data_IF_880096891067
#
_entry.id   IF_880096891067
#
_cell.length_a   1.000
_cell.length_b   1.000
_cell.length_c   1.000
_cell.angle_alpha   90.00
_cell.angle_beta   90.00
_cell.angle_gamma   90.00
#
_symmetry.space_group_name_H-M   'P 1'
#
loop_
_entity.id
_entity.type
_entity.pdbx_description
1 polymer ?
#
# COMPACT_ATOMS: atom_id res chain seq x y z
N UNK A 1 -7.76 20.48 20.30
CA UNK A 1 -8.11 20.97 21.47
C UNK A 1 -8.81 19.81 22.00
N UNK A 2 -7.64 19.13 22.49
CA UNK A 2 -7.39 17.31 22.88
C UNK A 2 -6.47 17.23 23.88
N UNK A 3 -6.26 16.49 24.83
CA UNK A 3 -5.59 16.56 26.03
C UNK A 3 -4.08 15.48 25.51
N UNK A 4 -2.85 15.77 26.17
CA UNK A 4 -2.03 14.91 25.56
C UNK A 4 -2.40 13.24 26.04
N UNK A 5 -2.22 12.03 24.75
CA UNK A 5 -1.65 11.42 25.25
C UNK A 5 -3.49 10.29 25.23
N UNK A 6 -3.63 9.04 26.37
CA UNK A 6 -4.47 8.44 26.37
C UNK A 6 -4.16 6.76 26.27
N UNK A 7 -4.56 6.09 27.10
CA UNK A 7 -4.30 4.38 27.81
C UNK A 7 -5.44 3.96 28.03
N UNK A 8 -5.90 3.39 26.64
CA UNK A 8 -6.97 2.11 26.75
C UNK A 8 -6.76 1.29 25.76
N UNK A 9 -7.90 0.62 25.96
CA UNK A 9 -7.53 -0.92 24.84
C UNK A 9 -8.48 -2.21 24.97
N UNK A 10 -8.23 -3.21 24.72
CA UNK A 10 -9.18 -4.49 25.02
C UNK A 10 -8.14 -4.99 25.78
N UNK A 11 -9.11 -6.42 26.01
CA UNK A 11 -7.62 -7.26 26.81
C UNK A 11 -7.08 -8.54 26.02
N UNK A 12 -6.46 -8.94 26.73
CA UNK A 12 -5.44 -9.94 25.63
C UNK A 12 -4.36 -9.22 24.68
N UNK A 13 -4.67 -8.07 24.23
CA UNK A 13 -3.59 -7.07 23.51
C UNK A 13 -3.61 -5.32 24.46
N UNK A 14 -1.99 -5.29 24.10
CA UNK A 14 -1.00 -4.18 24.53
C UNK A 14 -1.62 -3.06 23.44
N UNK A 15 -2.13 -2.73 22.56
CA UNK A 15 -2.46 -2.12 21.55
C UNK A 15 -3.35 -1.88 20.42
N UNK A 16 -3.27 -1.31 19.67
CA UNK A 16 -4.71 -1.19 18.21
C UNK A 16 -5.97 -0.05 18.58
N UNK A 17 -5.76 0.57 19.77
CA UNK A 17 -6.40 1.61 20.35
C UNK A 17 -5.59 3.03 20.76
N UNK A 18 -5.79 3.88 19.91
CA UNK A 18 -5.44 5.19 20.35
C UNK A 18 -6.32 6.12 21.20
N UNK A 19 -6.18 6.21 22.07
CA UNK A 19 -7.07 7.02 23.50
C UNK A 19 -6.81 8.05 23.18
N UNK A 20 -8.06 9.02 23.12
CA UNK A 20 -8.25 10.65 22.95
C UNK A 20 -8.57 11.00 23.40
N UNK A 21 -9.00 12.24 24.22
CA UNK A 21 -10.11 12.89 25.34
C UNK A 21 -10.15 14.68 25.09
N UNK A 22 -11.04 14.83 24.49
CA UNK A 22 -11.13 16.24 24.99
C UNK A 22 -10.69 17.47 26.19
N UNK A 23 -9.77 18.48 25.94
CA UNK A 23 -9.85 19.13 26.98
C UNK A 23 -10.88 20.33 27.96
N UNK A 24 -11.81 20.14 26.83
CA UNK A 24 -12.84 21.13 26.97
C UNK A 24 -14.41 20.20 27.12
N UNK A 25 -14.45 19.30 28.05
CA UNK A 25 -15.54 18.00 28.01
C UNK A 25 -16.57 18.74 28.35
N UNK A 26 -17.11 19.65 29.25
CA UNK A 26 -17.70 20.55 29.51
C UNK A 26 -18.82 21.07 28.12
N UNK A 27 -17.99 21.72 27.56
CA UNK A 27 -18.33 22.67 25.90
C UNK A 27 -19.11 21.37 25.21
N UNK A 28 -17.94 20.18 25.33
CA UNK A 28 -18.24 19.43 24.10
C UNK A 28 -18.35 18.12 24.51
N UNK A 29 -19.57 17.34 25.34
CA UNK A 29 -19.56 16.40 26.13
C UNK A 29 -19.89 15.17 25.18
N UNK A 30 -20.09 15.36 23.97
CA UNK A 30 -19.97 13.98 22.95
C UNK A 30 -18.78 13.70 22.14
N UNK A 31 -17.53 14.49 22.55
CA UNK A 31 -16.50 13.74 22.04
C UNK A 31 -15.43 13.91 23.88
N UNK A 32 -15.78 14.14 24.88
CA UNK A 32 -15.24 13.66 26.17
C UNK A 32 -14.25 11.99 25.84
N UNK A 33 -14.68 11.37 25.18
CA UNK A 33 -14.28 10.15 24.61
C UNK A 33 -14.11 9.98 23.51
N UNK A 34 -13.15 10.13 22.43
CA UNK A 34 -13.22 10.10 20.95
C UNK A 34 -11.72 9.29 20.73
N UNK A 35 -11.66 7.97 21.03
CA UNK A 35 -10.92 7.04 21.09
C UNK A 35 -11.15 6.54 19.24
N UNK A 36 -10.12 6.08 18.72
CA UNK A 36 -9.27 5.67 17.50
C UNK A 36 -9.34 3.88 17.62
N UNK A 37 -10.21 3.36 16.94
CA UNK A 37 -10.06 2.00 17.10
C UNK A 37 -9.22 1.62 14.82
N UNK A 38 -8.14 1.27 15.68
CA UNK A 38 -7.02 0.37 13.98
C UNK A 38 -8.22 -0.91 13.67
N UNK A 39 -8.69 -0.94 12.64
CA UNK A 39 -8.82 -2.52 12.25
C UNK A 39 -8.11 -2.62 11.29
N UNK A 40 -7.67 -4.61 11.35
CA UNK A 40 -6.46 -4.61 10.12
C UNK A 40 -7.73 -4.49 8.78
N UNK A 41 -6.87 -4.17 7.57
CA UNK A 41 -7.38 -4.02 6.61
C UNK A 41 -6.99 -5.51 5.74
N UNK A 42 -7.87 -5.68 4.38
CA UNK A 42 -7.23 -6.78 3.76
C UNK A 42 -6.13 -6.20 2.60
N UNK A 43 -5.58 -7.04 2.50
CA UNK A 43 -4.53 -7.05 1.57
C UNK A 43 -4.95 -6.20 0.25
N UNK A 44 -3.76 -5.37 -0.43
CA UNK A 44 -4.50 -4.34 -1.26
C UNK A 44 -6.16 -3.75 -1.59
N UNK A 45 -6.30 -3.87 -0.41
CA UNK A 45 -7.59 -2.86 0.30
C UNK A 45 -8.52 -3.27 -0.80
N UNK A 46 -8.88 -4.77 -1.26
CA UNK A 46 -9.98 -5.11 -1.91
C UNK A 46 -11.53 -5.58 -1.03
N UNK A 47 -12.15 -5.11 -1.09
CA UNK A 47 -13.49 -5.07 -0.20
C UNK A 47 -14.88 -5.67 -1.02
N UNK A 48 -15.61 -6.26 -0.74
CA UNK A 48 -17.14 -6.97 -0.86
C UNK A 48 -17.79 -5.72 -0.04
N UNK A 49 -19.05 -4.89 -0.98
CA UNK A 49 -20.09 -4.16 -0.10
C UNK A 49 -20.72 -4.55 0.70
N UNK A 50 -20.64 -5.81 0.97
CA UNK A 50 -21.39 -6.81 2.17
C UNK A 50 -20.81 -6.57 3.47
N UNK A 51 -19.15 -6.84 3.46
CA UNK A 51 -18.04 -6.55 4.28
C UNK A 51 -18.27 -5.21 4.65
N UNK A 52 -18.12 -3.80 3.75
CA UNK A 52 -18.35 -2.69 4.00
C UNK A 52 -19.59 -2.35 4.96
N UNK A 53 -20.34 -3.27 4.56
CA UNK A 53 -21.32 -2.47 5.63
C UNK A 53 -21.88 -3.25 6.73
N UNK A 54 -21.61 -4.34 6.89
CA UNK A 54 -21.30 -5.00 8.11
C UNK A 54 -20.33 -4.21 9.03
N UNK A 55 -19.17 -3.67 8.91
CA UNK A 55 -18.49 -3.15 9.25
C UNK A 55 -18.81 -1.77 9.89
N UNK A 56 -19.78 -0.96 8.94
CA UNK A 56 -20.73 0.57 9.01
C UNK A 56 -21.59 -0.20 10.09
N UNK A 57 -22.41 -1.26 9.78
CA UNK A 57 -23.22 -1.45 11.05
C UNK A 57 -22.73 -1.59 12.50
N UNK A 58 -21.64 -1.84 12.53
CA UNK A 58 -21.15 -2.36 14.12
C UNK A 58 -20.55 -0.79 14.36
N UNK A 59 -20.20 -0.10 13.42
CA UNK A 59 -19.90 1.59 13.73
C UNK A 59 -20.73 2.22 14.04
N UNK A 60 -21.69 2.12 13.58
CA UNK A 60 -23.09 3.43 14.03
C UNK A 60 -23.34 3.10 15.50
N UNK A 61 -23.50 1.22 15.36
CA UNK A 61 -23.94 0.82 16.58
C UNK A 61 -22.72 1.54 17.95
N UNK A 62 -21.69 0.94 17.71
CA UNK A 62 -20.37 1.81 18.97
C UNK A 62 -19.78 2.66 18.87
N UNK A 63 -19.49 3.48 18.04
CA UNK A 63 -19.31 4.73 17.14
C UNK A 63 -19.99 5.69 17.27
N UNK A 64 -18.89 7.17 16.55
CA UNK A 64 -19.01 8.26 16.09
C UNK A 64 -20.11 7.90 14.13
N UNK A 65 -19.49 6.94 13.82
CA UNK A 65 -20.15 7.03 12.24
C UNK A 65 -19.16 7.11 11.56
N UNK A 66 -18.24 8.07 12.21
CA UNK A 66 -17.14 8.54 11.14
C UNK A 66 -15.73 7.79 10.72
N UNK A 67 -14.96 7.76 10.00
CA UNK A 67 -13.91 6.94 9.45
C UNK A 67 -12.95 7.93 8.64
N UNK A 68 -11.42 7.05 8.53
CA UNK A 68 -10.51 7.59 7.87
C UNK A 68 -10.23 6.14 7.15
N UNK A 69 -11.04 6.09 5.89
CA UNK A 69 -10.34 5.01 4.57
C UNK A 69 -9.28 5.37 3.95
N UNK A 70 -8.13 5.10 4.06
CA UNK A 70 -7.46 4.26 5.34
C UNK A 70 -6.54 5.25 6.33
N UNK A 71 -5.92 4.52 7.15
CA UNK A 71 -5.00 5.05 7.82
C UNK A 71 -3.78 5.14 7.12
N UNK A 72 -2.71 6.02 7.31
CA UNK A 72 -1.12 6.24 6.62
C UNK A 72 -0.38 4.60 6.15
N UNK A 73 -1.03 3.97 7.34
CA UNK A 73 -0.12 2.66 7.80
C UNK A 73 -0.80 1.93 7.00
N UNK A 74 -1.97 1.35 6.74
CA UNK A 74 -3.02 0.33 6.04
C UNK A 74 -4.31 0.56 6.75
N UNK A 75 -4.15 0.11 8.34
CA UNK A 75 -5.64 0.54 8.91
C UNK A 75 -6.47 1.18 8.26
N UNK A 76 -7.57 0.30 8.61
CA UNK A 76 -9.24 1.33 8.42
C UNK A 76 -8.72 1.65 9.65
N UNK A 77 -9.63 3.26 9.85
CA UNK A 77 -9.65 4.29 11.11
C UNK A 77 -11.04 4.03 11.27
N UNK A 78 -11.49 4.01 12.52
CA UNK A 78 -12.78 3.65 12.92
C UNK A 78 -12.55 4.79 14.04
N UNK A 79 -13.13 6.41 14.16
CA UNK A 79 -12.94 7.71 14.41
C UNK A 79 -13.87 8.39 15.88
N UNK A 80 -13.59 7.96 16.70
CA UNK A 80 -14.59 8.21 17.73
C UNK A 80 -15.29 7.08 18.27
N UNK A 81 -15.26 6.54 19.69
CA UNK A 81 -15.80 5.87 20.44
C UNK A 81 -15.48 5.81 21.80
N UNK A 82 -16.12 5.87 22.74
CA UNK A 82 -16.44 5.46 24.48
C UNK A 82 -15.63 4.69 24.77
N UNK A 83 -14.84 4.66 25.73
CA UNK A 83 -13.80 2.88 26.61
C UNK A 83 -15.19 2.26 26.81
N UNK A 84 -15.97 2.30 26.94
CA UNK A 84 -17.25 1.32 27.53
C UNK A 84 -17.74 0.01 26.31
N UNK A 85 -17.22 0.80 25.35
CA UNK A 85 -17.72 0.91 24.06
C UNK A 85 -16.63 -0.31 22.83
N UNK A 86 -15.50 -0.15 23.82
CA UNK A 86 -14.29 -0.85 23.24
C UNK A 86 -14.22 -2.69 23.06
N UNK A 87 -14.35 -3.08 24.02
CA UNK A 87 -14.66 -4.38 24.45
C UNK A 87 -15.77 -4.76 23.69
N UNK A 88 -17.20 -4.47 23.55
CA UNK A 88 -18.30 -5.26 22.89
C UNK A 88 -18.03 -4.81 21.59
N UNK A 89 -17.61 -3.99 20.94
CA UNK A 89 -16.77 -3.48 19.36
C UNK A 89 -16.18 -4.84 19.40
N UNK A 90 -14.97 -4.86 19.95
CA UNK A 90 -13.98 -6.39 19.85
C UNK A 90 -14.78 -7.36 19.73
N UNK A 91 -15.92 -7.71 20.55
CA UNK A 91 -16.12 -8.76 20.62
C UNK A 91 -17.25 -9.28 19.22
N UNK A 92 -17.95 -7.98 18.37
CA UNK A 92 -18.77 -8.14 17.64
C UNK A 92 -18.14 -8.24 16.41
N UNK A 93 -16.89 -7.43 16.38
CA UNK A 93 -16.08 -7.37 15.29
C UNK A 93 -15.36 -9.08 14.99
N UNK A 94 -15.12 -9.50 16.03
CA UNK A 94 -14.11 -10.86 16.11
C UNK A 94 -15.02 -11.78 15.54
N UNK A 95 -16.32 -12.09 16.66
CA UNK A 95 -17.43 -13.15 16.59
C UNK A 95 -18.38 -13.09 15.41
N UNK A 96 -18.32 -11.83 14.53
CA UNK A 96 -19.83 -11.67 13.62
C UNK A 96 -18.93 -11.36 12.60
N UNK A 97 -17.38 -10.64 12.30
CA UNK A 97 -17.02 -10.69 10.94
C UNK A 97 -15.80 -11.34 10.94
N UNK A 98 -14.91 -11.98 12.12
CA UNK A 98 -13.87 -12.44 11.75
C UNK A 98 -12.99 -11.92 11.50
N UNK A 99 -12.71 -10.84 12.03
CA UNK A 99 -12.14 -9.28 11.29
C UNK A 99 -11.26 -8.68 13.01
N UNK A 100 -10.17 -8.58 12.72
CA UNK A 100 -9.00 -8.04 14.05
C UNK A 100 -8.99 -6.84 14.00
N UNK A 101 -7.87 -6.22 15.37
CA UNK A 101 -7.67 -5.25 15.55
C UNK A 101 -6.54 -4.59 14.86
N UNK A 102 -5.45 -3.69 14.09
CA UNK A 102 -4.64 -3.56 13.82
C UNK A 102 -3.50 -3.34 15.02
N UNK A 103 -2.39 -2.66 14.44
CA UNK A 103 -1.48 -2.59 15.60
C UNK A 103 -0.88 -1.29 15.70
N UNK A 104 -0.55 -0.81 17.13
CA UNK A 104 -0.24 0.60 17.39
C UNK A 104 1.00 0.09 19.32
N UNK A 105 1.93 1.32 19.52
CA UNK A 105 2.55 0.94 20.59
C UNK A 105 4.24 0.46 20.28
N UNK A 106 4.56 -0.15 20.73
CA UNK A 106 6.50 -0.39 20.47
C UNK A 106 6.07 -1.60 19.76
N UNK A 107 5.66 -2.22 18.68
CA UNK A 107 5.08 -3.76 18.31
C UNK A 107 5.04 -3.52 16.73
N UNK A 108 5.09 -4.70 15.88
CA UNK A 108 4.94 -4.62 14.96
C UNK A 108 3.84 -3.90 14.64
N UNK A 109 3.70 -2.89 13.45
CA UNK A 109 2.67 -2.55 13.27
C UNK A 109 2.26 -2.92 11.63
N UNK A 110 0.43 -2.86 11.49
CA UNK A 110 0.16 -3.75 10.40
C UNK A 110 0.85 -3.42 8.87
N UNK A 111 1.11 -4.53 8.37
CA UNK A 111 1.99 -4.53 7.42
C UNK A 111 0.82 -4.05 6.20
N UNK A 112 1.76 -3.32 4.96
CA UNK A 112 0.63 -3.25 3.96
C UNK A 112 1.79 -3.30 2.35
N UNK A 113 0.81 -3.45 1.67
CA UNK A 113 1.07 -4.05 -0.02
C UNK A 113 0.79 -2.83 -0.83
N UNK A 114 1.16 -2.59 -2.00
CA UNK A 114 1.13 -2.51 -3.00
C UNK A 114 -0.19 -3.76 -4.18
N UNK A 115 -1.02 -2.86 -4.99
CA UNK A 115 -2.18 -4.58 -5.40
C UNK A 115 -1.40 -5.35 -6.29
N UNK A 116 -0.12 -5.24 -5.95
CA UNK A 116 0.57 -6.65 -6.76
C UNK A 116 0.16 -6.91 -8.19
N UNK A 117 0.12 -8.35 -8.03
CA UNK A 117 -0.30 -9.68 -9.40
C UNK A 117 -2.24 -9.17 -9.68
N UNK A 118 -2.30 -8.60 -8.78
CA UNK A 118 -4.60 -8.42 -8.86
C UNK A 118 -4.28 -7.94 -10.08
N UNK A 119 -3.53 -6.96 -10.69
CA UNK A 119 -4.09 -5.84 -11.32
C UNK A 119 -2.57 -4.93 -11.65
N UNK A 120 -1.62 -5.94 -11.36
CA UNK A 120 -0.51 -4.32 -12.13
C UNK A 120 0.65 -6.22 -12.98
N UNK A 121 0.80 -5.57 -14.32
CA UNK A 121 1.46 -6.37 -15.11
C UNK A 121 3.15 -6.55 -14.57
N UNK A 122 3.34 -5.70 -14.03
CA UNK A 122 4.92 -4.88 -13.70
C UNK A 122 5.22 -5.67 -12.27
N UNK A 123 3.90 -6.39 -11.60
CA UNK A 123 4.35 -7.08 -10.87
C UNK A 123 5.77 -8.47 -10.37
N UNK A 124 6.80 -8.18 -9.54
CA UNK A 124 7.44 -9.33 -9.72
C UNK A 124 7.46 -10.26 -8.67
N UNK A 125 6.49 -9.92 -7.54
CA UNK A 125 6.04 -11.14 -7.15
C UNK A 125 4.49 -11.04 -6.25
N UNK A 126 4.20 -11.92 -5.75
CA UNK A 126 2.57 -11.82 -4.82
C UNK A 126 2.44 -11.14 -3.82
N UNK A 127 2.63 -9.87 -3.66
CA UNK A 127 2.57 -9.15 -2.53
C UNK A 127 1.54 -9.18 -1.89
N UNK A 128 0.03 -9.48 -2.32
CA UNK A 128 -0.86 -9.78 -1.27
C UNK A 128 -0.55 -10.59 -0.51
N UNK A 129 -0.29 -11.93 -1.31
CA UNK A 129 0.07 -13.44 -0.32
C UNK A 129 1.52 -12.92 1.09
N UNK A 130 2.51 -12.54 0.20
CA UNK A 130 3.36 -11.98 1.19
C UNK A 130 2.96 -11.42 2.52
N UNK A 131 1.96 -10.43 2.19
CA UNK A 131 1.48 -9.07 3.39
C UNK A 131 0.86 -10.00 4.14
N UNK A 132 -0.26 -10.78 3.75
CA UNK A 132 -1.26 -12.10 4.47
C UNK A 132 -0.51 -12.22 5.41
N UNK A 133 0.47 -13.73 4.71
CA UNK A 133 1.15 -14.45 5.32
C UNK A 133 1.72 -14.16 6.23
N UNK A 134 2.61 -12.67 6.53
CA UNK A 134 3.25 -12.45 7.44
C UNK A 134 2.44 -11.55 8.21
N UNK A 135 1.42 -11.24 7.84
CA UNK A 135 0.64 -10.37 9.41
C UNK A 135 0.04 -11.51 9.93
N UNK A 136 -0.60 -12.64 9.14
CA UNK A 136 -1.02 -13.75 10.23
C UNK A 136 0.30 -14.58 11.08
N UNK A 137 1.25 -14.52 10.46
CA UNK A 137 2.40 -15.04 11.01
C UNK A 137 3.18 -14.38 12.43
N UNK A 138 2.76 -13.43 12.20
CA UNK A 138 3.46 -12.27 13.27
C UNK A 138 2.39 -11.74 13.91
N UNK A 139 1.37 -12.21 14.29
CA UNK A 139 -0.36 -11.89 14.84
C UNK A 139 0.26 -11.23 16.71
N UNK A 140 1.14 -11.92 17.34
CA UNK A 140 1.90 -11.47 18.66
C UNK A 140 3.01 -10.63 18.65
N UNK A 141 3.60 -10.22 18.05
CA UNK A 141 4.12 -9.30 17.84
C UNK A 141 3.50 -7.87 16.70
N UNK A 142 2.29 -8.32 16.64
CA UNK A 142 1.56 -7.06 16.39
C UNK A 142 0.65 -6.94 17.13
N UNK A 143 -0.07 -7.29 17.94
CA UNK A 143 -0.97 -6.99 19.13
C UNK A 143 -0.38 -7.19 20.22
N UNK A 144 0.55 -7.59 21.01
CA UNK A 144 1.59 -7.80 22.55
C UNK A 144 2.96 -6.88 22.00
N UNK A 145 3.21 -5.43 22.39
CA UNK A 145 4.28 -4.81 21.86
C UNK A 145 5.86 -5.68 23.05
N UNK A 146 6.71 -6.11 22.05
CA UNK A 146 7.32 -6.88 22.65
C UNK A 146 8.96 -5.82 22.50
N UNK A 147 8.64 -4.91 21.34
CA UNK A 147 9.75 -4.47 20.41
C UNK A 147 10.42 -3.18 21.39
N UNK A 148 11.97 -2.39 20.98
CA UNK A 148 11.85 -1.12 21.56
C UNK A 148 11.84 -0.57 21.34
N UNK A 149 10.50 -0.32 20.06
CA UNK A 149 10.13 0.78 19.37
C UNK A 149 9.14 -0.15 18.57
N UNK A 150 8.30 1.10 17.50
CA UNK A 150 7.15 0.43 16.29
C UNK A 150 8.55 0.14 15.24
N UNK A 151 7.72 -1.18 14.91
CA UNK A 151 8.30 -1.81 13.44
C UNK A 151 7.45 -1.68 12.28
N UNK A 152 7.47 -1.76 11.01
CA UNK A 152 6.92 -2.01 10.14
C UNK A 152 7.10 -2.41 8.71
N UNK A 153 6.27 -3.22 8.26
CA UNK A 153 6.64 -4.41 7.34
C UNK A 153 6.11 -3.77 5.74
N UNK A 154 6.62 -3.25 4.90
CA UNK A 154 5.57 -2.65 3.17
C UNK A 154 6.15 -3.73 2.19
N UNK A 155 5.39 -3.75 1.55
CA UNK A 155 5.77 -4.86 0.28
C UNK A 155 5.00 -3.67 -1.09
N UNK A 156 6.30 -3.85 -2.21
CA UNK A 156 6.27 -3.49 -2.86
C UNK A 156 6.19 -4.44 -4.40
N UNK A 157 5.37 -4.55 -5.69
CA UNK A 157 5.96 -5.56 -6.49
C UNK A 157 6.92 -5.15 -7.85
N UNK A 158 7.33 -4.12 -7.64
CA UNK A 158 8.56 -3.75 -8.18
C UNK A 158 8.68 -1.99 -8.01
N UNK A 159 10.22 -1.40 -8.42
CA UNK A 159 10.53 -0.59 -8.31
C UNK A 159 9.69 1.07 -8.72
N UNK A 160 8.84 0.94 -9.25
CA UNK A 160 7.76 2.30 -8.84
C UNK A 160 7.20 1.89 -7.64
N UNK A 161 7.61 1.38 -6.50
CA UNK A 161 7.02 1.23 -4.97
C UNK A 161 5.66 2.00 -4.64
N UNK A 162 4.78 1.81 -5.23
CA UNK A 162 3.74 2.16 -5.08
C UNK A 162 3.14 2.43 -3.86
N UNK A 163 3.22 1.26 -2.71
CA UNK A 163 3.13 1.29 -0.95
C UNK A 163 3.89 2.21 -0.46
N UNK A 164 5.12 2.77 -0.80
CA UNK A 164 6.29 3.85 -0.81
C UNK A 164 6.92 2.90 0.48
N UNK A 165 7.27 1.93 0.38
CA UNK A 165 7.67 0.78 1.20
C UNK A 165 9.36 1.21 1.55
N UNK A 166 10.38 1.83 0.88
CA UNK A 166 11.35 2.62 1.07
C UNK A 166 11.31 2.99 1.59
N UNK A 167 10.28 4.04 1.99
CA UNK A 167 9.90 5.18 3.20
C UNK A 167 9.50 5.34 4.46
N UNK A 168 8.09 4.47 4.30
CA UNK A 168 7.41 4.24 5.13
C UNK A 168 7.47 2.83 6.12
N UNK A 169 8.72 1.96 6.02
CA UNK A 169 8.58 0.86 6.31
C UNK A 169 10.02 0.97 7.08
N UNK A 170 10.17 -0.06 8.06
CA UNK A 170 11.44 -0.54 8.53
C UNK A 170 12.02 -1.89 7.93
N UNK A 171 10.98 -2.45 7.38
CA UNK A 171 11.22 -3.66 6.68
C UNK A 171 11.05 -3.32 5.19
N UNK A 172 11.51 -2.98 3.42
CA UNK A 172 11.21 -2.93 2.63
C UNK A 172 11.17 -4.10 1.50
N UNK A 173 10.26 -4.51 1.42
CA UNK A 173 10.82 -5.53 0.39
C UNK A 173 9.78 -5.34 -0.73
N UNK A 174 11.21 -5.25 -2.05
CA UNK A 174 11.19 -4.73 -3.23
C UNK A 174 11.00 -5.31 -4.20
N UNK A 175 10.16 -5.53 -4.97
CA UNK A 175 10.19 -7.10 -5.89
C UNK A 175 11.49 -6.53 -7.56
N UNK A 176 11.58 -7.37 -8.04
CA UNK A 176 12.68 -6.98 -9.31
C UNK A 176 12.84 -8.72 -10.05
N UNK A 177 13.49 -8.39 -10.84
CA UNK A 177 13.85 -9.71 -11.71
C UNK A 177 15.79 -9.63 -11.98
N UNK A 178 16.40 -10.29 -12.58
CA UNK A 178 17.43 -10.99 -12.71
C UNK A 178 17.95 -11.18 -14.14
N UNK A 179 17.12 -11.79 -14.52
CA UNK A 179 16.92 -11.76 -16.39
C UNK A 179 17.19 -10.76 -17.49
N UNK A 180 16.95 -10.51 -18.62
CA UNK A 180 16.20 -9.93 -19.53
C UNK A 180 15.02 -9.46 -19.10
N UNK A 181 15.02 -7.71 -19.79
CA UNK A 181 13.73 -7.29 -20.29
C UNK A 181 13.32 -7.66 -21.41
N UNK A 182 11.62 -8.21 -21.19
CA UNK A 182 11.97 -8.63 -22.37
C UNK A 182 10.87 -7.43 -23.36
N UNK A 183 11.44 -7.64 -24.81
CA UNK A 183 11.16 -6.69 -25.70
C UNK A 183 10.46 -6.68 -26.96
N UNK A 184 9.00 -6.63 -27.03
CA UNK A 184 8.35 -6.70 -28.08
C UNK A 184 8.27 -5.48 -29.28
N UNK A 185 9.60 -5.97 -30.36
CA UNK A 185 9.72 -5.38 -31.10
C UNK A 185 8.84 -4.91 -32.54
N UNK A 186 8.04 -4.82 -32.16
CA UNK A 186 6.84 -5.08 -33.27
C UNK A 186 5.67 -3.81 -32.34
N UNK A 187 5.46 -3.70 -31.22
CA UNK A 187 4.99 -2.99 -30.30
C UNK A 187 5.91 -2.03 -30.24
N UNK A 188 7.38 -1.24 -29.91
CA UNK A 188 8.37 -0.70 -30.10
C UNK A 188 7.84 -0.08 -31.61
N UNK A 189 7.60 -0.24 -32.80
CA UNK A 189 7.69 0.18 -34.12
C UNK A 189 6.36 0.70 -33.64
N UNK A 190 5.18 0.11 -33.43
CA UNK A 190 4.14 1.50 -32.93
C UNK A 190 4.38 2.31 -31.75
N UNK A 191 4.50 2.26 -30.70
CA UNK A 191 5.60 3.79 -30.75
C UNK A 191 5.81 4.46 -31.35
N UNK A 192 7.12 4.43 -31.93
CA UNK A 192 7.72 5.25 -32.92
C UNK A 192 6.64 5.84 -33.83
N UNK A 193 5.48 5.08 -34.27
CA UNK A 193 5.09 5.66 -35.43
C UNK A 193 3.79 6.29 -34.82
N UNK A 194 3.33 6.42 -33.21
CA UNK A 194 3.04 7.22 -32.94
C UNK A 194 1.27 6.81 -32.46
N UNK A 195 1.22 5.55 -32.68
CA UNK A 195 0.27 4.20 -32.73
C UNK A 195 -0.20 3.82 -31.23
N UNK A 196 0.32 3.77 -30.30
CA UNK A 196 0.52 3.51 -28.96
C UNK A 196 1.14 4.95 -28.50
N UNK A 197 0.02 5.40 -27.08
CA UNK A 197 0.30 6.21 -26.27
C UNK A 197 1.67 6.13 -24.86
N UNK A 198 2.26 6.67 -25.26
CA UNK A 198 4.00 6.59 -24.18
C UNK A 198 3.04 7.02 -22.67
N UNK A 199 3.66 6.29 -21.84
CA UNK A 199 3.50 5.49 -20.17
C UNK A 199 1.52 5.92 -20.00
N UNK A 200 1.05 4.60 -21.31
CA UNK A 200 -0.36 4.29 -21.09
C UNK A 200 -1.03 6.12 -21.58
N UNK A 201 -0.71 6.69 -21.78
CA UNK A 201 -1.61 8.11 -22.16
C UNK A 201 -1.74 9.20 -20.73
N UNK A 202 -0.63 9.02 -20.04
CA UNK A 202 -0.93 9.55 -18.72
C UNK A 202 -0.50 10.97 -18.48
N UNK A 203 0.34 11.39 -19.74
CA UNK A 203 0.51 13.09 -20.21
C UNK A 203 -0.63 13.51 -21.42
N UNK A 204 -1.70 12.69 -21.87
CA UNK A 204 -2.49 13.34 -23.11
C UNK A 204 -3.21 14.30 -22.80
N UNK A 205 -3.22 14.99 -21.31
CA UNK A 205 -3.72 16.51 -21.23
C UNK A 205 -3.37 17.60 -21.29
N UNK A 206 -1.72 16.82 -22.02
CA UNK A 206 -0.69 18.48 -22.92
C UNK A 206 -0.18 17.64 -24.04
N UNK A 207 -0.48 18.58 -24.88
CA UNK A 207 0.28 18.67 -26.14
C UNK A 207 2.30 18.47 -26.06
N UNK A 208 2.44 17.26 -25.67
CA UNK A 208 4.53 17.50 -25.73
C UNK A 208 5.13 16.96 -26.97
N UNK A 209 3.98 17.50 -28.13
CA UNK A 209 4.49 16.44 -29.47
C UNK A 209 4.76 14.93 -29.50
N UNK A 210 5.38 14.88 -30.81
CA UNK A 210 4.81 12.98 -31.08
C UNK A 210 5.82 12.61 -29.95
N UNK A 211 5.74 11.43 -29.85
CA UNK A 211 6.99 10.40 -29.18
C UNK A 211 7.87 10.51 -29.65
N UNK A 212 8.89 10.68 -28.94
CA UNK A 212 10.75 10.62 -29.37
C UNK A 212 11.41 9.77 -28.54
N UNK A 213 11.44 8.22 -29.17
CA UNK A 213 12.26 6.99 -28.24
C UNK A 213 13.63 7.62 -27.70
N UNK A 214 14.24 8.80 -28.60
CA UNK A 214 15.66 9.00 -27.89
C UNK A 214 15.55 9.97 -26.65
N UNK A 215 14.64 10.75 -27.22
CA UNK A 215 14.59 11.66 -25.96
C UNK A 215 13.08 11.27 -24.26
N UNK A 216 12.60 10.61 -24.69
CA UNK A 216 11.88 10.20 -23.83
C UNK A 216 12.31 8.66 -23.31
N UNK A 217 13.28 7.96 -23.72
CA UNK A 217 13.66 6.63 -22.98
C UNK A 217 15.09 6.66 -23.10
N UNK A 218 15.98 6.57 -24.31
CA UNK A 218 17.40 6.72 -24.39
C UNK A 218 17.97 7.17 -23.57
N UNK A 219 17.59 8.33 -23.38
CA UNK A 219 18.37 9.94 -23.23
C UNK A 219 18.36 9.76 -21.70
N UNK A 220 17.29 8.91 -20.83
CA UNK A 220 16.59 9.46 -19.73
C UNK A 220 16.95 7.85 -19.10
N UNK A 221 17.69 6.74 -20.07
CA UNK A 221 18.47 5.60 -19.22
C UNK A 221 19.43 5.92 -18.22
N UNK A 222 19.27 5.71 -16.91
CA UNK A 222 20.04 6.08 -16.11
C UNK A 222 21.40 5.62 -15.91
N UNK A 223 21.64 4.49 -17.03
CA UNK A 223 22.63 3.93 -16.97
C UNK A 223 23.15 3.71 -18.38
N UNK A 224 22.61 4.49 -19.29
CA UNK A 224 22.98 4.85 -20.51
C UNK A 224 22.79 3.25 -21.54
N UNK A 225 22.14 2.44 -20.80
CA UNK A 225 22.62 1.00 -21.65
C UNK A 225 21.28 0.86 -22.65
N UNK A 226 20.97 1.50 -23.31
CA UNK A 226 19.60 1.49 -24.24
C UNK A 226 20.50 2.21 -25.85
N UNK A 227 20.17 1.22 -26.74
CA UNK A 227 20.48 2.39 -28.15
C UNK A 227 19.39 1.37 -29.42
N UNK A 228 19.22 2.40 -30.03
CA UNK A 228 18.44 2.09 -31.03
C UNK A 228 19.73 1.14 -32.45
N UNK A 229 19.26 -0.43 -32.89
CA UNK A 229 20.32 -0.73 -33.82
C UNK A 229 19.38 -1.08 -35.20
N UNK A 230 19.40 0.30 -36.01
CA UNK A 230 18.67 0.41 -37.34
C UNK A 230 16.83 0.76 -36.59
N UNK A 231 16.31 -0.55 -36.82
CA UNK A 231 14.60 0.15 -36.02
C UNK A 231 14.45 -0.73 -34.70
N UNK A 232 15.35 -1.56 -34.06
CA UNK A 232 15.43 -2.81 -33.24
C UNK A 232 15.79 -1.76 -31.96
N UNK A 233 15.00 -2.27 -30.84
CA UNK A 233 15.48 -1.66 -29.73
C UNK A 233 16.75 -2.38 -28.98
N UNK A 234 17.52 -1.90 -28.36
CA UNK A 234 18.39 -2.56 -27.95
C UNK A 234 18.94 -2.42 -26.34
N UNK A 235 18.96 -3.70 -25.16
CA UNK A 235 19.25 -3.41 -24.05
C UNK A 235 20.68 -4.01 -23.57
N UNK A 236 21.67 -3.51 -23.42
CA UNK A 236 22.30 -4.24 -22.23
C UNK A 236 21.72 -4.58 -20.50
N UNK A 237 21.11 -5.35 -20.51
CA UNK A 237 20.55 -6.18 -19.10
C UNK A 237 21.54 -6.24 -18.46
N UNK A 238 22.90 -6.17 -18.65
CA UNK A 238 23.98 -6.53 -17.50
C UNK A 238 23.88 -4.83 -16.68
N UNK A 239 23.96 -3.81 -17.68
CA UNK A 239 24.33 -2.60 -16.99
C UNK A 239 22.83 -1.71 -16.78
N UNK A 240 21.66 -2.15 -16.39
CA UNK A 240 20.53 -2.31 -16.51
C UNK A 240 20.65 -2.30 -14.62
N UNK A 241 19.73 -1.18 -14.11
CA UNK A 241 19.53 -0.89 -12.97
C UNK A 241 18.15 -1.35 -12.57
N UNK A 242 17.19 -1.65 -13.99
CA UNK A 242 16.13 -1.95 -13.52
C UNK A 242 14.94 -1.14 -12.89
N UNK A 243 15.30 0.44 -12.94
CA UNK A 243 14.39 1.69 -12.88
C UNK A 243 13.39 2.00 -13.49
N UNK A 244 12.66 0.83 -13.68
CA UNK A 244 11.06 0.77 -14.19
C UNK A 244 11.10 2.14 -15.33
N UNK A 245 12.22 3.14 -15.73
CA UNK A 245 11.51 4.36 -16.31
C UNK A 245 11.23 3.94 -18.10
N UNK A 246 11.66 2.69 -18.60
CA UNK A 246 11.57 2.31 -20.23
C UNK A 246 10.18 1.72 -20.06
N UNK A 247 10.07 0.65 -18.93
CA UNK A 247 8.88 -0.45 -18.93
C UNK A 247 7.72 0.68 -18.56
N UNK A 248 7.55 1.84 -17.86
CA UNK A 248 6.86 2.64 -17.73
C UNK A 248 6.50 3.62 -18.91
N UNK A 249 6.92 3.83 -19.52
CA UNK A 249 7.21 4.65 -20.84
C UNK A 249 6.17 3.56 -22.29
N UNK A 250 6.70 2.29 -22.02
CA UNK A 250 6.59 1.80 -23.10
C UNK A 250 6.08 0.35 -22.72
N UNK A 251 4.92 0.71 -21.70
CA UNK A 251 4.18 -0.74 -21.10
C UNK A 251 4.09 -2.24 -22.11
N UNK A 252 3.49 -1.45 -23.56
CA UNK A 252 2.62 -2.67 -24.29
C UNK A 252 4.48 -3.37 -25.04
N UNK A 253 5.40 -2.75 -24.73
CA UNK A 253 6.65 -3.66 -25.41
C UNK A 253 7.69 -3.93 -24.65
N UNK A 254 7.73 -3.25 -23.30
CA UNK A 254 8.52 -4.13 -22.79
C UNK A 254 7.80 -4.14 -21.11
N UNK A 255 9.02 -5.49 -20.62
CA UNK A 255 8.38 -6.11 -19.41
C UNK A 255 9.17 -6.88 -18.98
N UNK A 256 9.35 -6.55 -17.15
CA UNK A 256 10.04 -6.96 -16.42
C UNK A 256 10.44 -8.84 -17.15
N UNK A 257 11.67 -9.22 -16.60
CA UNK A 257 11.83 -10.34 -16.88
C UNK A 257 11.34 -11.49 -16.19
N UNK A 258 11.42 -12.60 -16.68
CA UNK A 258 10.77 -13.87 -15.82
C UNK A 258 11.18 -14.83 -14.57
N UNK A 259 12.26 -14.28 -14.44
CA UNK A 259 13.62 -14.95 -13.11
C UNK A 259 12.89 -13.90 -11.78
N UNK A 260 12.41 -13.90 -11.65
CA UNK A 260 11.43 -12.69 -10.30
C UNK A 260 11.74 -13.38 -9.20
#
# INVERSE_FOLDING_TARGET
HWKHGGIVGVFGYGGGIVGRYADVPELFPGVEHFHTVRVAQPASKYYSTENLRGLMNLWEKYGSGVTNFHGSTGDIILLGTRTENLEPFFWDLTHDMGQDLGGSGSNLRTPANCLGMSRCEWSCYDTEECCHSLTMKYQDEIHRPAFPYKFKFKFSGCPNDCVASIARSDISVIGTWRDAIRIDQAAVKEYVAGNYPANGGAHSGRDWGKFDINKEVINLCPTNCMWMEGSELKIDDKECTRCMHCINVMPRALRPGVDK
#
